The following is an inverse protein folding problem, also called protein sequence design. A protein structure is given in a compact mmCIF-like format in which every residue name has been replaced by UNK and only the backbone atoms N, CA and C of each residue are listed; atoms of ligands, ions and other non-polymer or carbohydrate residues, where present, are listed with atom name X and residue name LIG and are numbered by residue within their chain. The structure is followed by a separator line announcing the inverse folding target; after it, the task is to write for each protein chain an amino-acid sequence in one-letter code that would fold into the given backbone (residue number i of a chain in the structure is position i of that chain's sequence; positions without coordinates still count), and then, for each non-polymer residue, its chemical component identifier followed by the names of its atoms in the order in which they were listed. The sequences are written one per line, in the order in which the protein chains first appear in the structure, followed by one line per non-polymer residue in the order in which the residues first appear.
data_IF_238380299263
#
_entry.id   IF_238380299263
#
_cell.length_a   1.000
_cell.length_b   1.000
_cell.length_c   1.000
_cell.angle_alpha   90.00
_cell.angle_beta   90.00
_cell.angle_gamma   90.00
#
_symmetry.space_group_name_H-M   'P 1'
#
loop_
_entity.id
_entity.type
_entity.pdbx_description
1 polymer ?
#
# COMPACT_ATOMS: atom_id res chain seq x y z
N UNK A 1 -13.57 -22.11 16.31
CA UNK A 1 -12.41 -22.95 17.43
C UNK A 1 -11.60 -23.51 16.70
N UNK A 2 -11.29 -23.39 15.26
CA UNK A 2 -10.29 -24.70 14.60
C UNK A 2 -8.80 -23.81 14.42
N UNK A 3 -8.45 -22.86 14.23
CA UNK A 3 -7.85 -22.00 14.66
C UNK A 3 -7.00 -21.69 15.75
N UNK A 4 -7.60 -21.98 16.94
CA UNK A 4 -7.27 -21.87 18.23
C UNK A 4 -6.67 -23.43 18.86
N UNK A 5 -7.80 -24.54 18.19
CA UNK A 5 -7.08 -25.82 18.04
C UNK A 5 -5.87 -26.17 17.38
N UNK A 6 -5.62 -25.49 16.11
CA UNK A 6 -4.58 -25.35 15.48
C UNK A 6 -2.99 -25.34 16.47
N UNK A 7 -3.41 -23.67 16.34
CA UNK A 7 -1.77 -23.08 17.56
C UNK A 7 -2.27 -23.66 18.45
N UNK A 8 -2.42 -24.22 19.25
CA UNK A 8 -2.79 -24.77 20.79
C UNK A 8 -2.04 -26.40 20.63
N UNK A 9 -1.93 -26.90 19.49
CA UNK A 9 -0.92 -28.41 19.36
C UNK A 9 0.11 -27.65 18.20
N UNK A 10 0.78 -27.12 18.68
CA UNK A 10 2.18 -26.71 18.06
C UNK A 10 3.11 -26.48 19.15
N UNK A 11 4.13 -26.56 19.23
CA UNK A 11 5.81 -26.08 19.84
C UNK A 11 4.93 -24.22 19.94
N UNK A 12 5.55 -23.66 20.80
CA UNK A 12 5.22 -22.09 21.37
C UNK A 12 5.90 -21.32 19.94
N UNK A 13 7.06 -21.70 19.72
CA UNK A 13 7.82 -21.15 18.63
C UNK A 13 6.91 -21.04 17.30
N UNK A 14 6.74 -22.59 17.13
CA UNK A 14 6.27 -22.58 16.07
C UNK A 14 4.88 -21.75 15.81
N UNK A 15 3.64 -22.03 16.88
CA UNK A 15 2.86 -21.62 17.07
C UNK A 15 3.20 -19.59 16.67
N UNK A 16 4.08 -18.92 17.15
CA UNK A 16 4.27 -17.76 17.04
C UNK A 16 4.34 -17.60 15.73
N UNK A 17 5.36 -18.25 14.82
CA UNK A 17 5.61 -17.78 13.57
C UNK A 17 4.12 -18.28 12.25
N UNK A 18 3.60 -19.14 12.81
CA UNK A 18 2.30 -19.47 12.18
C UNK A 18 1.31 -18.61 12.30
N UNK A 19 1.07 -18.15 13.53
CA UNK A 19 0.24 -16.84 13.85
C UNK A 19 0.87 -15.89 13.13
N UNK A 20 2.07 -15.33 13.33
CA UNK A 20 1.88 -13.95 12.77
C UNK A 20 1.91 -14.05 10.85
N UNK A 21 2.93 -15.06 10.60
CA UNK A 21 2.80 -15.52 9.62
C UNK A 21 1.36 -15.32 8.90
N UNK A 22 0.57 -16.15 9.07
CA UNK A 22 -0.84 -15.67 8.82
C UNK A 22 -1.81 -14.39 9.37
N UNK A 23 -1.19 -14.00 9.90
CA UNK A 23 -1.68 -12.47 10.47
C UNK A 23 -1.44 -11.37 9.21
N UNK A 24 0.06 -11.58 9.00
CA UNK A 24 0.49 -10.54 7.54
C UNK A 24 -0.41 -11.13 6.70
N UNK A 25 -0.25 -12.53 5.73
CA UNK A 25 -0.42 -13.41 4.96
C UNK A 25 -2.76 -12.40 4.85
N UNK A 26 -3.02 -12.77 5.82
CA UNK A 26 -4.37 -12.64 5.62
C UNK A 26 -4.56 -10.73 5.67
N UNK A 27 -3.84 -10.03 6.28
CA UNK A 27 -3.95 -8.66 6.29
C UNK A 27 -3.34 -8.17 4.77
N UNK A 28 -2.45 -8.17 4.23
CA UNK A 28 -2.34 -8.34 3.07
C UNK A 28 -3.16 -9.11 1.77
N UNK A 29 -3.96 -10.03 2.16
CA UNK A 29 -4.91 -10.33 1.21
C UNK A 29 -6.43 -9.63 1.55
N UNK A 30 -6.39 -9.13 2.44
CA UNK A 30 -7.46 -8.23 2.70
C UNK A 30 -6.99 -6.55 2.50
N UNK A 31 -6.07 -6.36 2.77
CA UNK A 31 -5.74 -4.58 1.81
C UNK A 31 -5.78 -5.07 0.25
N UNK A 32 -5.40 -5.88 -0.11
CA UNK A 32 -4.87 -6.17 -2.35
C UNK A 32 -6.78 -5.89 -2.11
N UNK A 33 -7.15 -6.70 -1.44
CA UNK A 33 -8.78 -6.78 -1.84
C UNK A 33 -9.96 -5.49 -1.76
N UNK A 34 -9.52 -4.75 -0.68
CA UNK A 34 -9.91 -2.96 -0.39
C UNK A 34 -9.86 -2.52 -1.23
N UNK A 35 -8.07 -2.63 -1.98
CA UNK A 35 -7.00 -1.39 -2.79
C UNK A 35 -7.62 -1.71 -4.00
N UNK A 36 -7.95 -2.67 -4.11
CA UNK A 36 -8.67 -2.77 -6.05
C UNK A 36 -10.06 -2.91 -5.94
N UNK A 37 -10.91 -2.89 -4.79
CA UNK A 37 -12.56 -3.13 -5.22
C UNK A 37 -12.97 -1.82 -5.98
N UNK A 38 -12.67 -0.63 -6.29
CA UNK A 38 -13.00 0.81 -6.26
C UNK A 38 -12.95 1.13 -7.24
N UNK A 39 -13.66 1.78 -8.31
CA UNK A 39 -13.67 2.61 -9.25
C UNK A 39 -12.62 2.95 -9.87
N UNK A 40 -11.69 2.61 -10.70
CA UNK A 40 -10.78 2.93 -11.35
C UNK A 40 -10.46 4.37 -11.91
N UNK A 41 -10.16 5.42 -11.36
CA UNK A 41 -10.22 6.90 -11.64
C UNK A 41 -9.36 6.68 -12.52
N UNK A 42 -8.27 6.44 -12.87
CA UNK A 42 -6.76 6.56 -13.95
C UNK A 42 -5.84 7.04 -13.44
N UNK A 43 -5.56 6.69 -11.93
CA UNK A 43 -4.17 7.25 -11.33
C UNK A 43 -3.09 5.79 -11.89
N UNK A 44 -2.51 5.83 -10.69
CA UNK A 44 -0.95 4.83 -11.30
C UNK A 44 -1.29 3.59 -10.91
N UNK A 45 -2.65 3.42 -10.45
CA UNK A 45 -3.20 2.18 -10.06
C UNK A 45 -4.63 2.21 -9.65
N UNK A 46 -5.27 0.99 -10.12
CA UNK A 46 -6.70 1.14 -10.15
C UNK A 46 -7.44 1.44 -8.38
N UNK A 47 -8.09 2.35 -8.41
CA UNK A 47 -8.74 2.83 -7.01
C UNK A 47 -8.27 4.10 -6.48
N UNK A 48 -6.79 4.30 -7.07
CA UNK A 48 -6.23 6.03 -7.03
C UNK A 48 -6.70 7.07 -8.25
N UNK A 49 -7.03 8.60 -7.30
CA UNK A 49 -7.22 9.30 -8.16
C UNK A 49 -6.33 9.73 -9.72
N UNK A 50 -6.71 10.64 -10.47
CA UNK A 50 -6.27 10.97 -12.24
C UNK A 50 -4.57 11.47 -11.28
N UNK A 51 -4.95 11.90 -10.16
CA UNK A 51 -3.77 12.83 -10.35
C UNK A 51 -2.60 12.52 -9.34
N UNK A 52 -2.42 11.05 -9.41
CA UNK A 52 -1.76 10.26 -9.19
C UNK A 52 -1.00 9.52 -10.03
N UNK A 53 -1.40 9.50 -11.27
CA UNK A 53 -0.95 8.76 -12.72
C UNK A 53 0.67 10.06 -13.32
N UNK A 54 0.97 9.46 -13.44
CA UNK A 54 2.60 9.75 -14.35
C UNK A 54 2.50 10.99 -15.29
N UNK A 55 1.39 11.28 -15.99
CA UNK A 55 1.07 12.33 -16.97
C UNK A 55 0.85 13.55 -15.68
N UNK A 56 -0.17 13.34 -14.84
CA UNK A 56 0.16 14.58 -13.45
C UNK A 56 0.75 14.49 -12.29
N UNK A 57 1.60 13.68 -12.49
CA UNK A 57 2.98 13.64 -11.86
C UNK A 57 4.39 14.86 -12.43
N UNK A 58 4.25 14.10 -13.73
CA UNK A 58 5.05 15.47 -14.88
C UNK A 58 5.19 16.53 -14.59
N UNK A 59 3.33 16.72 -14.79
CA UNK A 59 2.67 17.95 -14.75
C UNK A 59 2.79 19.11 -13.73
N UNK A 60 2.79 18.12 -12.82
CA UNK A 60 2.98 19.25 -11.62
C UNK A 60 4.85 19.03 -11.22
N UNK A 61 5.41 18.75 -11.70
CA UNK A 61 6.61 18.73 -11.18
C UNK A 61 7.36 20.26 -12.23
N UNK A 62 6.65 20.24 -13.83
CA UNK A 62 6.99 21.35 -14.04
C UNK A 62 6.52 22.65 -13.73
N UNK A 63 4.93 22.56 -13.56
CA UNK A 63 4.11 23.63 -12.67
C UNK A 63 5.15 23.97 -11.22
N UNK A 64 5.65 23.42 -10.45
CA UNK A 64 5.86 23.64 -9.35
C UNK A 64 7.42 24.10 -9.93
N UNK A 65 7.76 23.72 -10.24
CA UNK A 65 9.32 24.57 -11.21
C UNK A 65 8.75 26.09 -11.25
N UNK A 66 8.08 26.32 -12.50
CA UNK A 66 7.51 27.47 -12.61
C UNK A 66 6.95 28.28 -11.40
N UNK A 67 6.70 28.22 -9.94
CA UNK A 67 6.24 28.61 -9.66
C UNK A 67 7.03 28.36 -8.10
N UNK A 68 8.06 28.05 -8.71
CA UNK A 68 9.35 27.64 -7.41
C UNK A 68 8.80 27.35 -5.98
N UNK A 69 7.78 26.71 -6.11
CA UNK A 69 7.38 26.24 -4.88
C UNK A 69 8.49 25.31 -3.84
N UNK A 70 9.45 24.70 -3.99
CA UNK A 70 10.60 24.52 -3.07
C UNK A 70 12.07 25.43 -3.42
N UNK A 71 12.50 26.94 -3.27
CA UNK A 71 13.03 27.57 -3.67
C UNK A 71 14.74 27.05 -3.16
N UNK A 72 14.80 26.27 -2.23
CA UNK A 72 16.23 25.88 -1.38
C UNK A 72 16.59 24.52 -1.96
N UNK A 73 15.92 23.76 -2.95
CA UNK A 73 16.07 22.28 -3.00
C UNK A 73 16.47 22.27 -4.49
N UNK A 74 16.48 23.30 -5.14
CA UNK A 74 16.97 23.16 -6.85
C UNK A 74 18.62 23.45 -6.81
N UNK A 75 19.17 23.21 -5.80
CA UNK A 75 21.08 23.66 -5.67
C UNK A 75 21.68 22.24 -5.15
N UNK A 76 21.14 21.10 -5.27
CA UNK A 76 21.32 19.66 -5.42
C UNK A 76 21.58 18.95 -6.62
#
# INVERSE_FOLDING_TARGET
MVVHKLLSSLPTNQAITVGVGAGIGLSAVLFTLQRFSGEDLGGSVPGSPKTTSAEWAEASKEYAKAQNINPIRHFK
#
